data_IF_945783089117
#
_entry.id   IF_945783089117
#
_cell.length_a   1.000
_cell.length_b   1.000
_cell.length_c   1.000
_cell.angle_alpha   90.00
_cell.angle_beta   90.00
_cell.angle_gamma   90.00
#
_symmetry.space_group_name_H-M   'P 1'
#
loop_
_entity.id
_entity.type
_entity.pdbx_description
1 polymer ?
#
# COMPACT_ATOMS: atom_id res chain seq x y z
N UNK A 1 35.49 -13.40 -9.97
CA UNK A 1 34.19 -14.52 -10.29
C UNK A 1 33.18 -14.32 -10.29
N UNK A 2 32.30 -13.73 -11.29
CA UNK A 2 30.84 -12.83 -11.29
C UNK A 2 29.75 -13.90 -10.96
N UNK A 3 29.43 -14.50 -9.87
CA UNK A 3 28.48 -15.09 -9.27
C UNK A 3 27.31 -14.64 -9.09
N UNK A 4 27.16 -13.33 -8.69
CA UNK A 4 25.98 -12.71 -8.31
C UNK A 4 24.49 -12.65 -9.64
N UNK A 5 25.20 -12.17 -10.67
CA UNK A 5 23.84 -11.81 -11.68
C UNK A 5 23.41 -13.54 -12.26
N UNK A 6 24.30 -14.51 -12.46
CA UNK A 6 23.69 -15.68 -12.66
C UNK A 6 22.90 -16.44 -11.69
N UNK A 7 23.44 -16.52 -10.74
CA UNK A 7 22.56 -17.01 -9.32
C UNK A 7 21.40 -16.41 -9.43
N UNK A 8 21.07 -14.73 -9.82
CA UNK A 8 19.85 -14.11 -9.58
C UNK A 8 18.97 -14.80 -10.68
N UNK A 9 19.49 -14.89 -12.13
CA UNK A 9 18.40 -15.79 -13.40
C UNK A 9 18.10 -17.05 -12.69
N UNK A 10 18.98 -17.81 -12.04
CA UNK A 10 18.99 -19.02 -11.73
C UNK A 10 17.82 -19.37 -10.58
N UNK A 11 18.07 -18.27 -9.44
CA UNK A 11 16.72 -18.36 -8.10
C UNK A 11 16.20 -18.28 -8.84
N UNK A 12 14.49 -17.48 -9.84
CA UNK A 12 13.60 -18.05 -9.54
C UNK A 12 13.17 -19.25 -10.38
N UNK A 13 13.76 -20.25 -11.19
CA UNK A 13 13.53 -21.27 -11.33
C UNK A 13 14.03 -21.91 -10.62
N UNK A 14 15.13 -21.99 -9.59
CA UNK A 14 15.20 -22.44 -8.49
C UNK A 14 13.94 -22.95 -7.27
N UNK A 15 13.55 -21.67 -6.79
CA UNK A 15 12.58 -21.38 -6.15
C UNK A 15 11.29 -22.08 -6.84
N UNK A 16 11.02 -21.86 -8.15
CA UNK A 16 9.93 -22.22 -8.74
C UNK A 16 10.01 -24.05 -8.60
N UNK A 17 10.91 -24.75 -9.29
CA UNK A 17 11.25 -25.86 -8.89
C UNK A 17 10.80 -26.66 -7.16
N UNK A 18 11.21 -26.21 -6.45
CA UNK A 18 11.18 -26.27 -4.74
C UNK A 18 9.95 -26.41 -4.22
N UNK A 19 9.34 -24.75 -4.81
CA UNK A 19 7.98 -24.62 -4.56
C UNK A 19 7.20 -25.58 -5.38
N UNK A 20 7.16 -26.36 -6.23
CA UNK A 20 6.81 -27.14 -7.15
C UNK A 20 6.37 -28.64 -6.00
N UNK A 21 7.65 -29.29 -5.78
CA UNK A 21 8.04 -30.36 -4.94
C UNK A 21 7.71 -30.29 -3.56
N UNK A 22 7.49 -28.99 -3.07
CA UNK A 22 6.81 -28.90 -1.73
C UNK A 22 5.53 -28.77 -1.66
N UNK A 23 4.64 -28.32 -2.77
CA UNK A 23 3.43 -28.66 -3.17
C UNK A 23 2.91 -29.75 -3.42
N UNK A 24 3.25 -30.21 -4.58
CA UNK A 24 3.22 -31.94 -4.46
C UNK A 24 3.84 -32.80 -3.11
N UNK A 25 4.36 -32.44 -2.19
CA UNK A 25 4.54 -33.58 -0.78
C UNK A 25 4.04 -32.76 0.08
N UNK A 26 2.41 -32.00 -0.41
CA UNK A 26 1.80 -31.69 0.60
C UNK A 26 2.59 -31.04 1.80
N UNK A 27 3.58 -30.15 1.75
CA UNK A 27 3.96 -29.38 2.95
C UNK A 27 3.74 -28.32 2.53
N UNK A 28 3.50 -27.38 1.81
CA UNK A 28 2.41 -26.06 1.30
C UNK A 28 1.19 -26.68 0.89
N UNK A 29 0.53 -25.67 0.90
CA UNK A 29 -0.76 -25.56 0.16
C UNK A 29 -1.22 -24.31 -0.61
N UNK A 30 -1.93 -24.53 -1.35
CA UNK A 30 -2.36 -23.04 -1.90
C UNK A 30 -3.62 -22.15 -1.33
N UNK A 31 -4.25 -22.52 -0.31
CA UNK A 31 -5.30 -22.38 0.35
C UNK A 31 -5.16 -20.71 0.87
N UNK A 32 -3.94 -20.38 1.51
CA UNK A 32 -3.90 -18.67 1.89
C UNK A 32 -3.28 -17.79 0.41
N UNK A 33 -2.76 -18.73 0.32
CA UNK A 33 -2.91 -17.77 -1.25
C UNK A 33 -4.11 -17.49 -2.26
N UNK A 34 -4.77 -18.31 -2.34
CA UNK A 34 -6.39 -18.30 -2.64
C UNK A 34 -7.16 -17.25 -2.14
N UNK A 35 -6.62 -17.63 -0.88
CA UNK A 35 -7.87 -16.56 0.02
C UNK A 35 -7.58 -15.10 0.11
N UNK A 36 -6.02 -14.99 0.27
CA UNK A 36 -5.70 -13.43 -0.37
C UNK A 36 -6.29 -12.79 -1.35
N UNK A 37 -5.60 -13.83 -2.42
CA UNK A 37 -6.49 -13.56 -4.31
C UNK A 37 -7.81 -13.52 -4.04
N UNK A 38 -8.61 -13.67 -3.07
CA UNK A 38 -10.32 -13.79 -3.60
C UNK A 38 -10.51 -12.23 -2.85
N UNK A 39 -9.56 -11.68 -1.46
CA UNK A 39 -9.82 -10.58 -0.60
C UNK A 39 -9.35 -9.79 -1.75
N UNK A 40 -8.60 -9.68 -2.71
CA UNK A 40 -8.01 -8.86 -3.95
C UNK A 40 -8.88 -8.32 -4.76
N UNK A 41 -9.11 -10.04 -4.96
CA UNK A 41 -10.23 -9.56 -6.14
C UNK A 41 -11.38 -8.65 -6.21
N UNK A 42 -11.87 -8.99 -4.84
CA UNK A 42 -13.23 -8.61 -4.69
C UNK A 42 -13.08 -6.79 -4.57
N UNK A 43 -11.30 -6.37 -3.71
CA UNK A 43 -11.33 -5.32 -3.90
C UNK A 43 -11.36 -4.14 -4.86
N UNK A 44 -10.75 -5.16 -6.11
CA UNK A 44 -10.58 -4.57 -7.28
C UNK A 44 -11.75 -4.30 -8.24
N UNK A 45 -12.49 -5.11 -8.06
CA UNK A 45 -13.76 -5.11 -8.79
C UNK A 45 -14.86 -4.50 -8.10
N UNK A 46 -15.12 -4.32 -7.01
CA UNK A 46 -15.80 -3.79 -6.51
C UNK A 46 -15.03 -1.86 -6.77
N UNK A 47 -14.15 -1.46 -6.89
CA UNK A 47 -13.58 -0.61 -7.05
C UNK A 47 -13.68 -0.35 -8.58
N UNK A 48 -13.68 -1.42 -9.29
CA UNK A 48 -14.26 -0.86 -11.00
C UNK A 48 -15.70 -0.43 -11.15
N UNK A 49 -16.32 -2.15 -10.22
CA UNK A 49 -17.96 -1.26 -10.47
C UNK A 49 -17.90 0.35 -9.99
N UNK A 50 -17.63 0.53 -8.82
CA UNK A 50 -17.93 1.90 -8.25
C UNK A 50 -17.18 3.09 -9.53
N UNK A 51 -16.72 2.58 -10.33
CA UNK A 51 -16.14 4.06 -11.79
C UNK A 51 -17.38 3.65 -12.51
N UNK A 52 -17.67 2.78 -12.71
CA UNK A 52 -18.74 2.53 -13.96
C UNK A 52 -20.48 2.30 -13.28
N UNK A 53 -20.31 3.34 -12.78
CA UNK A 53 -22.43 3.09 -12.58
C UNK A 53 -23.31 3.39 -13.16
N UNK A 54 -23.33 3.20 -14.81
CA UNK A 54 -23.75 3.37 -15.09
C UNK A 54 -23.58 2.04 -16.80
N UNK A 55 -22.57 0.85 -15.85
CA UNK A 55 -22.88 -0.47 -16.19
C UNK A 55 -22.42 -0.47 -17.47
N UNK A 56 -21.30 0.29 -18.14
CA UNK A 56 -21.23 0.33 -19.96
C UNK A 56 -20.11 -0.83 -20.17
N UNK A 57 -19.50 -1.18 -19.22
CA UNK A 57 -18.32 -2.56 -19.00
C UNK A 57 -17.56 -2.51 -20.21
N UNK A 58 -16.54 -1.10 -19.61
CA UNK A 58 -15.54 -0.77 -20.55
C UNK A 58 -13.96 -1.97 -20.82
N UNK A 59 -13.83 -2.17 -21.79
CA UNK A 59 -12.98 -3.30 -21.98
C UNK A 59 -11.92 -2.58 -20.64
N UNK A 60 -10.84 -1.37 -20.90
CA UNK A 60 -10.32 -0.91 -20.11
C UNK A 60 -10.64 -1.30 -18.72
N UNK A 61 -11.34 -0.85 -18.03
CA UNK A 61 -12.13 -0.96 -16.93
C UNK A 61 -11.92 -2.40 -16.19
N UNK A 62 -12.03 -3.76 -17.12
CA UNK A 62 -11.58 -4.75 -16.45
C UNK A 62 -10.61 -5.17 -15.76
N UNK A 63 -10.38 -5.16 -14.76
CA UNK A 63 -9.33 -5.26 -13.85
C UNK A 63 -8.61 -6.79 -14.36
N UNK A 64 -6.84 -6.83 -14.87
CA UNK A 64 -6.39 -7.38 -15.07
C UNK A 64 -5.16 -8.63 -13.79
N UNK A 65 -5.13 -9.32 -14.09
CA UNK A 65 -4.69 -10.41 -12.88
C UNK A 65 -3.17 -9.73 -12.46
N UNK A 66 -2.41 -9.34 -13.24
CA UNK A 66 -1.40 -7.78 -12.58
C UNK A 66 -1.60 -6.90 -11.89
N UNK A 67 -3.02 -6.70 -11.85
CA UNK A 67 -3.59 -5.23 -11.11
C UNK A 67 -4.24 -5.88 -10.01
N UNK A 68 -4.83 -6.93 -9.98
CA UNK A 68 -5.53 -7.95 -8.80
C UNK A 68 -3.96 -7.81 -7.95
N UNK A 69 -2.88 -8.65 -8.65
CA UNK A 69 -1.69 -9.24 -7.89
C UNK A 69 -0.99 -7.69 -7.41
N UNK A 70 -0.98 -6.70 -8.07
CA UNK A 70 -0.77 -5.46 -7.20
C UNK A 70 -0.68 -4.97 -5.91
N UNK A 71 -2.36 -4.70 -6.01
CA UNK A 71 -3.36 -4.57 -4.88
C UNK A 71 -2.82 -5.55 -3.50
N UNK A 72 -3.12 -6.53 -3.82
CA UNK A 72 -3.04 -7.53 -2.84
C UNK A 72 -1.58 -7.45 -1.92
N UNK A 73 -0.79 -7.18 -2.73
CA UNK A 73 1.12 -7.05 -2.45
C UNK A 73 0.88 -5.96 -1.51
N UNK A 74 0.27 -4.64 -2.23
CA UNK A 74 0.23 -3.33 -1.53
C UNK A 74 -0.72 -3.42 -0.44
N UNK A 75 -1.97 -3.60 -0.44
CA UNK A 75 -2.89 -4.50 0.74
C UNK A 75 -2.16 -4.91 2.05
N UNK A 76 -1.14 -6.25 1.28
CA UNK A 76 -0.86 -6.84 2.40
C UNK A 76 0.44 -5.73 3.05
N UNK A 77 1.43 -5.79 2.13
CA UNK A 77 2.41 -4.66 2.91
C UNK A 77 2.40 -3.40 3.50
N UNK A 78 1.12 -2.62 3.11
CA UNK A 78 0.71 -1.36 3.64
C UNK A 78 -0.81 -1.58 4.43
N UNK A 79 -0.33 -2.32 5.16
CA UNK A 79 -1.66 -2.69 6.71
C UNK A 79 -1.27 -1.98 8.08
N UNK A 80 -2.56 -2.00 8.66
CA UNK A 80 -1.87 -1.20 10.23
C UNK A 80 -1.93 -2.32 11.17
N UNK A 81 -2.23 -3.75 10.47
CA UNK A 81 -2.34 -4.68 11.59
C UNK A 81 -1.34 -5.42 11.75
N UNK A 82 -0.56 -6.25 12.82
CA UNK A 82 0.41 -6.94 12.28
C UNK A 82 0.41 -8.00 11.60
N UNK A 83 0.95 -8.74 11.19
CA UNK A 83 1.48 -9.33 10.28
C UNK A 83 0.86 -10.93 10.76
N UNK A 84 0.17 -11.41 10.71
CA UNK A 84 -0.25 -12.90 11.23
C UNK A 84 0.72 -13.71 10.20
N UNK A 85 0.75 -14.82 10.49
CA UNK A 85 1.56 -15.99 9.91
C UNK A 85 0.42 -16.66 9.26
N UNK A 86 -1.02 -16.18 9.52
CA UNK A 86 -1.73 -16.99 8.30
C UNK A 86 -2.59 -15.99 7.04
N UNK A 87 -1.83 -14.62 7.52
CA UNK A 87 -2.38 -13.88 6.05
C UNK A 87 -1.06 -13.70 5.13
N UNK A 88 -0.04 -14.45 5.44
CA UNK A 88 0.74 -13.88 4.35
C UNK A 88 0.64 -15.37 2.93
N UNK A 89 0.09 -14.84 1.96
CA UNK A 89 0.57 -15.92 0.72
C UNK A 89 1.88 -16.65 0.91
N UNK A 90 1.24 -17.69 0.70
CA UNK A 90 2.54 -19.03 0.75
C UNK A 90 3.62 -18.86 -0.30
N UNK A 91 3.19 -18.20 -1.38
CA UNK A 91 4.11 -17.46 -2.45
C UNK A 91 5.22 -16.17 -1.57
N UNK A 92 5.07 -15.51 -0.74
CA UNK A 92 5.61 -14.89 -0.75
C UNK A 92 6.09 -15.04 1.15
N UNK A 93 6.13 -16.57 0.99
CA UNK A 93 7.03 -16.66 2.89
C UNK A 93 8.43 -15.92 2.85
N UNK A 94 9.21 -16.47 1.84
CA UNK A 94 10.66 -15.57 1.91
C UNK A 94 10.89 -14.53 1.55
N UNK A 95 9.92 -13.62 1.37
CA UNK A 95 9.58 -11.85 1.51
C UNK A 95 9.23 -11.25 3.18
N UNK A 96 8.28 -12.43 3.86
CA UNK A 96 8.60 -11.90 5.26
C UNK A 96 8.96 -10.48 5.86
N UNK A 97 10.11 -11.06 5.80
CA UNK A 97 11.16 -10.15 6.29
C UNK A 97 10.79 -8.30 5.60
N UNK A 98 11.13 -8.71 4.57
CA UNK A 98 10.81 -7.40 4.03
C UNK A 98 9.69 -6.60 3.94
N UNK A 99 8.76 -7.22 3.95
CA UNK A 99 6.91 -6.97 4.23
C UNK A 99 6.21 -6.26 5.61
N UNK A 100 7.29 -7.18 6.40
CA UNK A 100 7.39 -6.67 7.87
C UNK A 100 7.92 -5.27 8.62
N UNK A 101 9.59 -5.00 7.47
CA UNK A 101 9.71 -3.86 6.87
C UNK A 101 9.06 -2.53 7.06
N UNK A 102 8.38 -2.88 5.83
CA UNK A 102 7.84 -2.00 4.91
C UNK A 102 6.45 -1.61 5.35
N UNK A 103 5.97 -2.66 6.44
CA UNK A 103 5.05 -2.15 7.12
C UNK A 103 5.25 -1.37 8.16
N UNK A 104 6.56 -1.33 9.08
CA UNK A 104 7.05 -0.48 9.91
C UNK A 104 7.31 1.02 9.16
N UNK A 105 7.90 0.38 8.13
CA UNK A 105 8.63 2.27 7.58
C UNK A 105 6.85 3.23 7.21
N UNK A 106 5.98 2.32 6.75
CA UNK A 106 4.20 3.04 6.26
C UNK A 106 4.07 3.44 7.52
N UNK A 107 3.73 3.19 8.67
CA UNK A 107 3.66 3.39 10.01
C UNK A 107 4.55 4.59 10.72
N UNK A 108 5.42 4.26 10.97
CA UNK A 108 6.30 5.25 10.63
C UNK A 108 6.41 6.35 10.37
N UNK A 109 6.43 6.81 8.98
CA UNK A 109 5.86 7.50 8.05
C UNK A 109 4.68 8.73 8.14
N UNK A 110 3.56 7.55 8.72
CA UNK A 110 2.21 8.69 9.31
C UNK A 110 2.02 9.04 10.28
N UNK A 111 2.98 7.96 11.35
CA UNK A 111 3.57 8.74 13.06
C UNK A 111 4.45 10.12 12.49
N UNK A 112 5.09 10.00 11.99
CA UNK A 112 5.93 11.35 12.04
C UNK A 112 5.23 12.35 11.37
N UNK A 113 4.85 12.43 10.44
CA UNK A 113 3.57 13.35 10.09
C UNK A 113 2.52 13.91 11.29
N UNK A 114 2.23 12.94 11.18
CA UNK A 114 1.24 13.17 12.83
C UNK A 114 2.19 14.02 13.80
N UNK A 115 3.08 13.94 13.91
CA UNK A 115 3.69 14.58 14.98
C UNK A 115 4.96 15.62 14.10
N UNK A 116 4.93 15.87 13.10
CA UNK A 116 5.39 17.66 12.81
C UNK A 116 4.07 17.97 12.05
N UNK A 117 2.87 18.07 12.11
CA UNK A 117 2.03 18.57 12.05
C UNK A 117 1.60 18.97 13.42
N UNK A 118 1.83 18.46 14.43
CA UNK A 118 2.16 18.93 15.50
C UNK A 118 2.93 20.13 15.99
N UNK A 119 4.68 19.75 15.23
CA UNK A 119 5.15 20.84 15.15
C UNK A 119 5.34 22.00 15.08
N UNK A 120 5.13 21.74 13.74
CA UNK A 120 4.28 22.41 12.83
C UNK A 120 3.54 23.66 13.59
N UNK A 121 2.66 23.16 14.21
CA UNK A 121 1.28 23.71 14.52
C UNK A 121 1.43 24.35 16.57
N UNK A 122 2.67 24.01 17.06
CA UNK A 122 2.87 24.09 18.27
C UNK A 122 4.44 24.68 18.63
N UNK A 123 5.23 24.56 17.56
CA UNK A 123 6.67 24.55 18.05
C UNK A 123 7.07 26.26 16.53
N UNK A 124 6.66 25.89 15.53
CA UNK A 124 6.89 26.57 14.07
C UNK A 124 5.72 27.67 13.83
N UNK A 125 5.25 28.44 15.00
CA UNK A 125 4.86 29.88 14.91
C UNK A 125 6.18 30.32 15.13
N UNK A 126 6.50 30.60 13.71
CA UNK A 126 7.46 31.61 13.76
C UNK A 126 8.92 31.10 14.36
N UNK A 127 9.64 30.26 13.28
CA UNK A 127 11.00 31.41 13.36
C UNK A 127 11.91 30.45 11.86
N UNK A 128 11.93 31.32 10.54
CA UNK A 128 12.56 31.87 9.50
C UNK A 128 11.29 31.98 8.86
N UNK A 129 11.05 33.27 9.08
CA UNK A 129 10.94 33.75 7.28
C UNK A 129 12.12 34.48 6.92
N UNK A 130 13.03 33.76 6.09
CA UNK A 130 13.99 34.57 5.31
C UNK A 130 13.87 33.85 4.32
N UNK A 131 12.92 34.68 3.51
CA UNK A 131 12.75 34.66 2.17
C UNK A 131 11.74 34.05 1.21
N UNK A 132 10.42 35.48 1.32
CA UNK A 132 9.88 35.78 0.43
C UNK A 132 8.53 35.18 -0.39
N UNK A 133 7.81 35.66 0.10
CA UNK A 133 6.25 35.31 -1.18
C UNK A 133 5.18 34.39 -0.26
N UNK A 134 4.38 35.22 0.32
CA UNK A 134 3.85 33.96 1.29
C UNK A 134 2.44 34.72 0.74
N UNK A 135 1.97 33.56 0.50
CA UNK A 135 0.29 33.56 0.04
C UNK A 135 -0.52 33.93 1.60
N UNK A 136 -2.06 34.77 1.07
CA UNK A 136 -3.24 35.04 1.81
C UNK A 136 -3.81 34.20 2.65
N UNK A 137 -3.62 32.81 2.17
CA UNK A 137 -4.22 31.29 3.30
C UNK A 137 -3.55 31.60 4.58
N UNK A 138 -2.56 31.58 4.30
CA UNK A 138 -0.98 31.43 5.51
C UNK A 138 -1.58 32.37 6.32
N UNK A 139 -2.09 33.85 6.00
CA UNK A 139 -1.89 34.61 7.41
C UNK A 139 -3.48 34.53 7.63
N UNK A 140 -4.01 34.17 7.32
CA UNK A 140 -5.70 33.88 8.05
C UNK A 140 -5.54 32.50 9.03
N UNK A 141 -4.06 31.24 8.98
CA UNK A 141 -4.11 30.24 9.46
C UNK A 141 -3.19 31.21 10.85
N UNK A 142 -2.29 31.95 10.40
CA UNK A 142 -1.51 32.51 12.00
C UNK A 142 -2.13 33.27 12.52
N UNK A 143 -3.24 34.15 12.00
CA UNK A 143 -4.26 34.79 13.05
C UNK A 143 -5.14 33.74 14.16
N UNK A 144 -5.42 32.39 13.63
CA UNK A 144 -6.16 31.68 14.28
C UNK A 144 -5.14 31.08 14.96
N UNK A 145 -4.09 30.93 14.71
CA UNK A 145 -3.14 29.86 15.98
C UNK A 145 -2.65 30.93 17.27
N UNK A 146 -2.28 32.12 16.68
CA UNK A 146 -1.50 33.35 18.10
C UNK A 146 -2.62 33.09 18.85
N UNK A 147 -4.51 32.44 18.76
CA UNK A 147 -5.27 32.63 19.74
C UNK A 147 -5.56 30.92 20.59
N UNK A 148 -4.19 30.01 20.37
CA UNK A 148 -4.73 28.88 21.22
C UNK A 148 -4.29 28.91 22.89
N UNK A 149 -5.60 28.62 23.24
CA UNK A 149 -5.19 28.69 24.66
C UNK A 149 -4.16 27.70 25.56
N UNK A 150 -3.69 27.39 26.46
CA UNK A 150 -2.69 26.54 27.34
C UNK A 150 -4.15 25.34 27.23
N UNK A 151 -5.10 25.16 27.33
CA UNK A 151 -6.12 23.98 27.68
C UNK A 151 -5.95 23.14 26.34
N UNK A 152 -6.04 23.75 25.09
CA UNK A 152 -5.98 23.23 24.01
C UNK A 152 -4.49 22.68 23.15
N UNK A 153 -3.35 23.31 23.64
CA UNK A 153 -2.18 22.90 23.83
C UNK A 153 -1.76 21.51 24.41
N UNK A 154 -2.34 21.48 25.78
CA UNK A 154 -2.62 20.13 26.60
C UNK A 154 -3.30 19.06 26.00
N UNK A 155 -4.10 19.34 25.76
CA UNK A 155 -5.53 18.41 24.46
C UNK A 155 -4.84 17.57 23.61
N UNK A 156 -4.27 18.91 22.45
CA UNK A 156 -3.40 17.93 21.58
C UNK A 156 -2.38 17.04 22.18
N UNK A 157 -1.61 17.42 22.89
CA UNK A 157 0.13 17.05 23.14
C UNK A 157 -0.59 15.33 24.09
N UNK A 158 -1.80 15.47 24.36
CA UNK A 158 -2.39 14.11 25.48
C UNK A 158 -2.90 12.99 23.81
N UNK A 159 -3.54 13.30 22.46
CA UNK A 159 -3.54 12.94 21.18
C UNK A 159 -2.65 12.20 20.82
N UNK A 160 -1.53 13.08 20.51
CA UNK A 160 -0.36 12.39 19.88
C UNK A 160 0.62 11.58 20.73
N UNK A 161 0.05 11.57 22.05
CA UNK A 161 1.33 10.34 22.97
C UNK A 161 -0.17 9.65 22.36
N UNK A 162 -1.43 9.54 22.52
CA UNK A 162 -2.75 8.25 22.05
C UNK A 162 -2.17 8.04 20.32
N UNK A 163 -1.54 9.01 19.58
CA UNK A 163 -1.14 8.69 18.50
C UNK A 163 0.01 7.46 18.33
N UNK A 164 1.13 7.99 18.76
CA UNK A 164 2.31 7.26 18.95
C UNK A 164 2.27 5.87 19.45
N UNK A 165 1.13 6.04 20.54
CA UNK A 165 0.75 4.31 21.45
C UNK A 165 -0.22 3.75 20.61
N UNK A 166 -0.80 4.10 19.55
CA UNK A 166 -1.77 3.70 19.08
C UNK A 166 -1.35 3.08 17.15
N UNK A 167 -0.15 3.73 17.06
CA UNK A 167 0.74 3.29 15.94
C UNK A 167 1.60 2.03 16.32
N UNK A 168 2.08 2.30 17.51
CA UNK A 168 2.47 1.28 18.06
C UNK A 168 2.13 -0.05 18.14
N UNK A 169 0.69 0.06 18.68
CA UNK A 169 -0.39 -1.22 18.56
C UNK A 169 -0.36 -1.56 16.89
N UNK A 170 -0.30 -1.05 16.24
CA UNK A 170 -0.81 -0.76 14.76
C UNK A 170 -2.22 -0.93 14.63
N UNK A 171 -2.86 -0.10 15.64
CA UNK A 171 -4.68 0.06 15.70
C UNK A 171 -5.00 2.06 15.34
N UNK A 172 -4.85 2.12 14.17
CA UNK A 172 -5.05 3.38 14.22
C UNK A 172 -6.68 3.20 14.44
N UNK A 173 -7.31 4.21 15.79
CA UNK A 173 -8.48 4.58 16.29
C UNK A 173 -8.86 5.68 15.57
N UNK A 174 -7.97 6.51 15.39
CA UNK A 174 -8.35 8.10 14.72
C UNK A 174 -8.77 7.93 13.66
N UNK A 175 -9.69 8.92 12.80
CA UNK A 175 -10.28 8.90 12.04
C UNK A 175 -9.17 9.87 10.53
N UNK A 176 -8.43 10.53 11.64
CA UNK A 176 -7.56 11.75 10.67
C UNK A 176 -6.57 10.66 10.28
N UNK A 177 -6.23 9.70 11.36
CA UNK A 177 -4.38 8.93 10.97
C UNK A 177 -5.36 7.92 9.52
N UNK A 178 -6.61 7.59 10.30
CA UNK A 178 -6.72 6.42 9.06
C UNK A 178 -7.33 6.59 7.46
N UNK A 179 -7.19 8.34 6.94
CA UNK A 179 -7.74 8.57 6.00
C UNK A 179 -6.01 9.12 5.45
N UNK A 180 -5.06 9.48 6.01
CA UNK A 180 -3.56 9.45 6.06
C UNK A 180 -3.05 8.28 5.61
N UNK A 181 -2.86 7.20 6.09
CA UNK A 181 -2.82 6.13 5.92
C UNK A 181 -3.55 5.64 4.83
N UNK A 182 -4.35 5.52 4.78
CA UNK A 182 -5.32 5.42 3.31
C UNK A 182 -4.75 5.99 2.15
N UNK A 183 -4.65 7.30 2.27
CA UNK A 183 -4.42 7.80 0.84
C UNK A 183 -2.63 7.99 0.44
N UNK A 184 -1.84 7.22 1.53
CA UNK A 184 -0.79 6.99 1.31
C UNK A 184 -0.50 5.49 0.80
N UNK A 185 -1.38 5.09 1.51
CA UNK A 185 -1.84 3.29 0.62
C UNK A 185 -2.15 3.41 -0.84
N UNK A 186 -3.13 4.18 -1.06
CA UNK A 186 -3.50 4.62 -2.33
C UNK A 186 -2.43 5.13 -3.54
N UNK A 187 -1.43 5.96 -2.68
CA UNK A 187 -0.40 6.46 -3.80
C UNK A 187 0.85 5.10 -4.04
N UNK A 188 1.09 4.56 -2.83
CA UNK A 188 2.11 3.09 -3.13
C UNK A 188 1.00 2.15 -4.34
N UNK A 189 -0.21 2.18 -4.27
CA UNK A 189 -0.80 1.15 -5.20
C UNK A 189 -0.95 1.41 -6.16
N UNK A 190 -1.23 3.13 -6.73
CA UNK A 190 -0.96 3.59 -8.05
C UNK A 190 0.24 3.81 -8.61
N UNK A 191 1.34 3.76 -8.23
CA UNK A 191 2.84 3.80 -8.70
C UNK A 191 3.16 2.07 -8.50
N UNK A 192 2.76 1.00 -7.98
CA UNK A 192 3.24 -0.09 -7.78
C UNK A 192 2.28 -1.22 -9.14
N UNK A 193 0.89 -0.39 -8.94
CA UNK A 193 -0.12 -0.92 -10.58
C UNK A 193 0.27 -0.37 -11.63
N UNK A 194 1.11 0.56 -12.04
CA UNK A 194 1.63 1.36 -13.36
C UNK A 194 2.42 0.38 -14.06
N UNK A 195 1.81 -0.73 -14.81
CA UNK A 195 2.45 -1.73 -15.57
C UNK A 195 3.03 -1.40 -16.97
N UNK A 196 2.54 0.16 -17.81
CA UNK A 196 3.45 0.30 -18.50
C UNK A 196 4.52 1.47 -18.14
N UNK A 197 5.67 1.84 -18.87
CA UNK A 197 6.76 2.51 -18.72
C UNK A 197 5.88 4.11 -18.61
N UNK A 198 5.15 4.39 -19.72
CA UNK A 198 4.44 5.75 -19.85
C UNK A 198 3.42 5.85 -18.44
N UNK A 199 2.68 4.98 -18.20
CA UNK A 199 1.96 5.02 -16.56
C UNK A 199 3.31 5.31 -15.11
N UNK A 200 4.36 4.45 -15.82
CA UNK A 200 5.05 4.97 -14.56
C UNK A 200 5.95 5.77 -13.92
N UNK A 201 6.27 6.67 -15.25
CA UNK A 201 6.28 7.88 -15.87
C UNK A 201 5.80 9.01 -15.09
N UNK A 202 3.97 8.65 -15.53
CA UNK A 202 2.98 9.89 -15.11
C UNK A 202 2.67 9.65 -13.92
N UNK A 203 2.61 8.22 -13.46
CA UNK A 203 2.58 8.30 -11.65
C UNK A 203 3.81 8.90 -10.63
N UNK A 204 4.93 8.80 -11.55
CA UNK A 204 6.00 9.38 -10.31
C UNK A 204 6.11 10.85 -10.68
N UNK A 205 5.75 11.14 -11.47
CA UNK A 205 5.39 13.14 -12.08
C UNK A 205 4.49 13.34 -11.31
N UNK A 206 3.24 12.48 -10.98
CA UNK A 206 1.92 12.95 -10.32
C UNK A 206 2.40 13.14 -8.54
N UNK A 207 3.75 11.90 -8.26
CA UNK A 207 3.47 12.11 -6.85
C UNK A 207 4.00 13.12 -6.16
N UNK A 208 4.69 14.07 -6.75
CA UNK A 208 4.89 14.82 -5.39
C UNK A 208 3.65 15.88 -5.36
N UNK A 209 2.65 15.92 -6.23
CA UNK A 209 1.56 16.35 -6.42
C UNK A 209 0.98 15.93 -5.47
N UNK A 210 0.35 14.61 -5.33
CA UNK A 210 -0.97 13.69 -4.78
C UNK A 210 0.18 13.60 -3.44
N UNK A 211 1.63 13.55 -2.98
CA UNK A 211 1.67 13.74 -1.77
C UNK A 211 2.06 14.55 -0.92
N UNK A 212 2.16 15.93 -1.85
CA UNK A 212 1.90 17.65 -1.35
C UNK A 212 0.08 17.42 -0.81
N UNK A 213 -0.80 17.28 -1.35
CA UNK A 213 -1.40 17.48 -1.17
C UNK A 213 -2.72 16.43 0.08
N UNK A 214 -1.89 15.88 0.29
CA UNK A 214 -1.81 14.98 1.47
C UNK A 214 -0.86 15.42 2.98
N UNK A 215 -0.24 16.51 2.64
CA UNK A 215 0.76 16.57 3.70
C UNK A 215 1.80 15.56 3.72
N UNK A 216 2.53 15.02 2.69
CA UNK A 216 3.13 14.09 2.67
C UNK A 216 4.77 14.12 1.69
N UNK A 217 4.65 15.85 1.24
CA UNK A 217 5.97 16.12 0.38
C UNK A 217 7.47 15.63 1.06
N UNK A 218 7.33 15.89 2.15
CA UNK A 218 8.78 15.33 3.14
C UNK A 218 9.43 13.86 2.35
N UNK A 219 8.38 13.49 3.02
CA UNK A 219 8.19 11.74 2.70
C UNK A 219 8.38 11.07 1.22
N UNK A 220 8.36 11.77 0.10
CA UNK A 220 8.85 11.27 -1.28
C UNK A 220 9.98 10.41 -1.87
N UNK A 221 10.64 10.40 -1.02
CA UNK A 221 11.95 9.79 -0.83
C UNK A 221 11.98 8.23 -0.08
N UNK A 222 11.16 8.30 1.14
CA UNK A 222 11.06 6.97 1.39
C UNK A 222 9.71 6.20 1.12
N UNK A 223 9.23 6.95 0.77
CA UNK A 223 7.98 6.44 -0.02
C UNK A 223 7.93 5.70 -1.76
N UNK A 224 9.13 6.62 -1.81
CA UNK A 224 9.58 5.85 -3.37
C UNK A 224 10.19 4.90 -2.93
N UNK A 225 11.60 4.89 -2.42
CA UNK A 225 12.19 3.92 -1.56
C UNK A 225 10.91 2.13 -0.92
N UNK A 226 9.48 2.75 -0.36
CA UNK A 226 9.03 1.50 -0.58
C UNK A 226 7.80 0.96 -1.48
N UNK A 227 7.95 1.84 -2.51
CA UNK A 227 7.86 1.84 -4.25
C UNK A 227 8.42 0.35 -4.97
N UNK A 228 10.23 0.93 -4.72
CA UNK A 228 10.76 0.75 -5.59
C UNK A 228 10.82 -0.85 -4.81
N UNK A 229 11.08 -1.07 -3.53
CA UNK A 229 11.31 -2.35 -2.91
C UNK A 229 9.88 -3.67 -3.55
N UNK A 230 8.85 -2.73 -3.09
CA UNK A 230 7.63 -3.47 -3.86
C UNK A 230 7.59 -4.15 -5.38
N UNK A 231 8.24 -2.98 -5.95
CA UNK A 231 8.27 -3.38 -7.56
C UNK A 231 9.26 -4.54 -7.70
N UNK A 232 10.32 -4.60 -6.68
CA UNK A 232 11.35 -5.73 -6.99
C UNK A 232 10.79 -6.85 -6.12
N UNK A 233 10.00 -6.66 -5.65
CA UNK A 233 9.01 -7.99 -4.85
C UNK A 233 8.06 -8.69 -5.64
N UNK A 234 7.54 -7.84 -6.29
CA UNK A 234 6.46 -8.29 -7.42
C UNK A 234 7.22 -8.57 -8.63
N UNK A 235 8.22 -7.97 -9.38
CA UNK A 235 9.14 -9.05 -10.44
C UNK A 235 9.48 -9.81 -10.45
N UNK A 236 10.22 -10.30 -9.18
CA UNK A 236 10.85 -11.61 -8.46
C UNK A 236 9.54 -12.61 -8.31
N UNK A 237 8.82 -12.65 -7.57
CA UNK A 237 7.69 -13.43 -7.50
C UNK A 237 6.67 -13.31 -8.52
N UNK A 238 6.38 -12.92 -9.40
CA UNK A 238 6.18 -12.79 -10.83
C UNK A 238 6.57 -13.34 -11.56
N UNK A 239 7.68 -13.60 -11.25
CA UNK A 239 9.13 -14.27 -12.16
C UNK A 239 8.64 -16.17 -11.85
N UNK A 240 8.95 -16.23 -10.36
CA UNK A 240 9.25 -17.52 -10.07
C UNK A 240 7.68 -18.41 -10.20
N UNK A 241 6.40 -17.40 -9.24
CA UNK A 241 5.56 -18.30 -8.89
C UNK A 241 4.15 -17.61 -10.14
N UNK A 242 4.09 -16.58 -11.46
CA UNK A 242 3.43 -16.41 -11.91
C UNK A 242 2.49 -17.62 -12.72
N UNK A 243 2.56 -18.73 -12.57
CA UNK A 243 1.82 -19.81 -13.07
C UNK A 243 0.99 -20.26 -11.80
N UNK A 244 1.32 -19.99 -10.67
CA UNK A 244 0.20 -20.77 -9.49
C UNK A 244 -0.86 -19.47 -9.58
N UNK A 245 -0.24 -18.50 -10.08
CA UNK A 245 -1.33 -16.85 -9.95
C UNK A 245 -2.27 -17.12 -10.87
N UNK A 246 -2.05 -17.48 -12.41
CA UNK A 246 -2.36 -17.65 -13.20
C UNK A 246 -3.83 -19.02 -12.94
N UNK A 247 -3.18 -19.65 -12.34
CA UNK A 247 -4.30 -21.22 -12.35
C UNK A 247 -5.19 -20.89 -10.94
N UNK A 248 -4.87 -19.70 -10.02
CA UNK A 248 -5.73 -19.18 -8.84
C UNK A 248 -6.49 -18.28 -9.54
N UNK A 249 -6.20 -17.20 -10.49
CA UNK A 249 -7.06 -16.65 -11.07
C UNK A 249 -7.93 -17.33 -12.47
N UNK A 250 -8.16 -17.97 -12.52
CA UNK A 250 -8.78 -19.26 -13.68
C UNK A 250 -9.65 -19.66 -12.55
N UNK A 251 -9.18 -20.50 -11.04
CA UNK A 251 -9.80 -21.23 -10.94
C UNK A 251 -11.31 -20.03 -10.00
N UNK A 252 -10.44 -19.54 -9.55
CA UNK A 252 -11.81 -17.76 -9.09
C UNK A 252 -13.12 -17.43 -10.07
N UNK A 253 -12.25 -17.38 -11.02
CA UNK A 253 -13.31 -16.95 -12.49
C UNK A 253 -13.71 -18.18 -12.90
N UNK A 254 -13.98 -18.85 -12.50
CA UNK A 254 -14.41 -20.48 -13.10
C UNK A 254 -15.61 -20.81 -12.16
N UNK A 255 -15.61 -20.07 -10.47
CA UNK A 255 -16.20 -20.30 -9.38
C UNK A 255 -17.26 -19.21 -9.43
N UNK A 256 -17.22 -18.01 -9.53
CA UNK A 256 -17.98 -16.97 -9.94
C UNK A 256 -18.79 -17.10 -11.14
N UNK A 257 -18.37 -18.10 -12.32
CA UNK A 257 -18.88 -18.25 -13.11
C UNK A 257 -19.86 -19.52 -12.95
N UNK A 258 -20.11 -20.31 -11.74
CA UNK A 258 -20.82 -21.31 -10.94
C UNK A 258 -21.99 -20.99 -9.92
N UNK A 259 -21.01 -20.00 -9.27
CA UNK A 259 -21.90 -19.26 -8.40
C UNK A 259 -23.19 -18.54 -8.58
N UNK A 260 -23.99 -18.36 -10.02
CA UNK A 260 -24.73 -17.83 -10.32
C UNK A 260 -25.83 -18.77 -10.36
N UNK A 261 -26.46 -19.23 -9.31
CA UNK A 261 -27.58 -20.12 -8.98
C UNK A 261 -28.73 -19.42 -9.75
N UNK A 262 -28.78 -20.46 -10.80
CA UNK A 262 -29.82 -20.80 -11.90
C UNK A 262 -31.68 -20.20 -10.72
N UNK A 263 -31.70 -18.84 -10.43
CA UNK A 263 -33.25 -18.37 -10.00
C UNK A 263 -33.93 -17.73 -11.68
N UNK A 264 -34.05 -18.99 -12.23
CA UNK A 264 -34.94 -18.59 -13.42
C UNK A 264 -36.69 -19.28 -12.48
N UNK A 265 -37.44 -18.62 -12.37
CA UNK A 265 -38.46 -18.57 -12.67
C UNK A 265 -39.26 -17.05 -12.11
#
# INVERSE_FOLDING_TARGET
MNVAPTLLREASAYEQRQFAQDLEKGVITLQRTKHWWRNASVNVLTEAERRDPESVNRPADRPTSERIYARGLVDLAVATTPLQETDLPETLHLDKSRIVRIRGDALRITTIEAARIWDILLKDGYASTAESTVSMPDRILSVITQAMPPTTRAQLANTITRFLVQAETGRLADPVMKVLFQRLKSHVFLRVSASSSGERVRAASNASESLATSGLSEFIVQVGGIVDTLGRISEVDGKAHGMWYEQVASEVNGREGEELPALVS
#
